data_IF_222570369531
#
_entry.id   IF_222570369531
#
_cell.length_a   1.000
_cell.length_b   1.000
_cell.length_c   1.000
_cell.angle_alpha   90.00
_cell.angle_beta   90.00
_cell.angle_gamma   90.00
#
_symmetry.space_group_name_H-M   'P 1'
#
loop_
_entity.id
_entity.type
_entity.pdbx_description
1 polymer ?
#
# COMPACT_ATOMS: atom_id res chain seq x y z
N UNK A 1 -9.72 -25.81 -4.04
CA UNK A 1 -8.70 -25.01 -3.46
C UNK A 1 -8.85 -23.78 -3.56
N UNK A 2 -9.87 -23.83 -1.93
CA UNK A 2 -9.42 -22.07 -1.72
C UNK A 2 -7.53 -21.52 -1.31
N UNK A 3 -7.59 -20.76 -2.16
CA UNK A 3 -6.70 -19.70 -1.91
C UNK A 3 -6.99 -19.14 -0.40
N UNK A 4 -6.13 -19.47 0.41
CA UNK A 4 -6.23 -18.82 1.78
C UNK A 4 -5.73 -17.05 1.24
N UNK A 5 -6.61 -16.30 2.14
CA UNK A 5 -5.79 -15.17 1.99
C UNK A 5 -6.10 -14.43 3.30
N UNK A 6 -5.71 -13.59 3.82
CA UNK A 6 -5.25 -12.78 5.02
C UNK A 6 -6.13 -11.79 4.60
N UNK A 7 -7.27 -11.33 4.12
CA UNK A 7 -7.70 -9.97 3.20
C UNK A 7 -7.94 -9.03 4.46
N UNK A 8 -8.60 -9.39 5.77
CA UNK A 8 -8.92 -8.64 6.67
C UNK A 8 -7.31 -7.74 7.10
N UNK A 9 -6.60 -8.69 7.25
CA UNK A 9 -4.97 -8.48 7.59
C UNK A 9 -4.54 -7.62 6.67
N UNK A 10 -4.65 -7.48 5.20
CA UNK A 10 -4.06 -7.28 4.02
C UNK A 10 -4.43 -5.81 4.04
N UNK A 11 -5.99 -5.58 4.38
CA UNK A 11 -6.38 -3.94 4.27
C UNK A 11 -6.37 -3.46 5.47
N UNK A 12 -6.20 -3.70 6.51
CA UNK A 12 -5.53 -3.13 7.55
C UNK A 12 -4.21 -2.81 7.93
N UNK A 13 -3.31 -3.32 6.97
CA UNK A 13 -2.12 -3.10 6.42
C UNK A 13 -1.62 -2.15 5.81
N UNK A 14 -2.97 -2.42 4.67
CA UNK A 14 -2.93 -1.19 3.78
C UNK A 14 -3.61 0.50 4.40
N UNK A 15 -4.26 0.62 5.23
CA UNK A 15 -4.77 1.83 5.51
C UNK A 15 -3.57 2.26 6.64
N UNK A 16 -2.82 0.83 7.26
CA UNK A 16 -1.72 1.77 7.76
C UNK A 16 -0.71 2.37 7.34
N UNK A 17 -0.43 1.77 6.38
CA UNK A 17 0.42 2.50 5.50
C UNK A 17 0.11 3.67 4.85
N UNK A 18 -1.23 3.82 3.82
CA UNK A 18 -1.82 5.09 3.52
C UNK A 18 -1.77 6.19 4.86
N UNK A 19 -2.07 5.86 5.56
CA UNK A 19 -2.26 6.80 7.39
C UNK A 19 -0.48 6.92 7.85
N UNK A 20 0.02 5.95 7.31
CA UNK A 20 2.00 6.68 7.35
C UNK A 20 2.24 7.62 6.17
N UNK A 21 1.97 7.50 5.03
CA UNK A 21 2.01 8.59 4.43
C UNK A 21 1.74 9.23 4.33
N UNK A 22 0.21 9.74 4.41
CA UNK A 22 -0.27 11.25 4.87
C UNK A 22 0.39 11.74 5.86
N UNK A 23 0.39 11.12 6.72
CA UNK A 23 1.09 11.84 8.18
C UNK A 23 2.53 12.16 8.00
N UNK A 24 3.19 11.70 6.72
CA UNK A 24 4.74 12.39 6.75
C UNK A 24 4.13 13.84 5.93
N UNK A 25 3.26 13.98 5.62
CA UNK A 25 2.79 15.32 4.73
C UNK A 25 2.90 16.68 5.43
N UNK A 26 2.49 16.38 6.86
CA UNK A 26 2.37 17.60 7.76
C UNK A 26 4.40 18.36 7.94
N UNK A 27 5.18 17.17 8.68
CA UNK A 27 6.36 16.87 8.45
C UNK A 27 7.22 17.90 7.03
N UNK A 28 6.54 17.46 6.21
CA UNK A 28 7.06 17.94 4.70
C UNK A 28 6.74 19.02 4.78
N UNK A 29 5.66 19.69 5.23
CA UNK A 29 5.23 20.95 4.87
C UNK A 29 5.85 22.24 5.47
N UNK A 30 5.96 21.48 7.32
CA UNK A 30 7.19 22.12 8.33
C UNK A 30 8.30 22.41 7.62
N UNK A 31 9.12 21.29 7.37
CA UNK A 31 10.43 21.72 6.87
C UNK A 31 10.57 22.49 5.73
N UNK A 32 9.62 22.35 4.65
CA UNK A 32 9.50 23.42 3.74
C UNK A 32 9.68 25.05 4.00
N UNK A 33 8.68 25.25 5.10
CA UNK A 33 8.56 26.60 5.86
C UNK A 33 9.36 27.13 6.56
N UNK A 34 10.28 26.01 7.02
CA UNK A 34 11.48 26.70 7.74
C UNK A 34 12.38 27.74 6.92
N UNK A 35 12.55 29.14 7.75
CA UNK A 35 13.50 29.77 6.97
C UNK A 35 14.56 29.66 7.84
N UNK A 36 16.21 29.24 7.37
CA UNK A 36 17.29 29.11 8.23
C UNK A 36 18.25 30.20 8.23
N UNK A 37 17.29 31.29 7.40
CA UNK A 37 18.08 32.74 7.53
C UNK A 37 18.19 33.24 8.63
N UNK A 38 17.05 32.83 9.89
CA UNK A 38 16.13 33.57 10.49
C UNK A 38 17.49 33.27 11.65
N UNK A 39 18.36 31.90 11.40
CA UNK A 39 19.46 31.66 12.44
C UNK A 39 20.81 32.28 12.31
N UNK A 40 20.89 33.00 11.68
CA UNK A 40 21.94 33.93 11.14
C UNK A 40 23.50 33.29 10.46
N UNK A 41 24.10 33.96 9.76
CA UNK A 41 24.77 33.53 8.88
C UNK A 41 25.41 32.61 9.10
N UNK A 42 26.37 32.41 10.44
CA UNK A 42 27.37 31.36 11.12
C UNK A 42 26.84 29.93 11.20
N UNK A 43 25.40 29.59 10.49
CA UNK A 43 24.98 28.81 11.07
C UNK A 43 23.64 28.19 9.84
N UNK A 44 23.40 29.54 9.08
CA UNK A 44 22.02 28.89 8.36
C UNK A 44 22.39 27.88 7.10
N UNK A 45 24.06 27.81 6.57
CA UNK A 45 24.62 26.77 5.94
C UNK A 45 24.64 26.00 6.30
N UNK A 46 24.46 25.29 7.31
CA UNK A 46 24.11 23.95 7.86
C UNK A 46 22.81 23.75 8.57
N UNK A 47 22.28 24.72 8.62
CA UNK A 47 20.73 24.69 9.07
C UNK A 47 19.80 24.53 7.15
N UNK A 48 20.40 24.84 6.26
CA UNK A 48 19.79 24.84 4.57
C UNK A 48 20.11 23.32 4.56
N UNK A 49 21.14 22.73 4.61
CA UNK A 49 21.84 21.12 4.39
C UNK A 49 20.62 20.24 5.39
N UNK A 50 20.52 20.81 6.41
CA UNK A 50 19.81 19.97 7.37
C UNK A 50 18.39 19.59 7.08
N UNK A 51 17.94 20.59 6.46
CA UNK A 51 16.46 21.06 6.33
C UNK A 51 16.27 19.98 4.70
N UNK A 52 17.19 20.37 4.13
CA UNK A 52 17.41 19.92 2.41
C UNK A 52 17.29 18.54 2.92
N UNK A 53 18.45 18.17 3.72
CA UNK A 53 18.46 16.50 3.96
C UNK A 53 17.29 15.90 4.83
N UNK A 54 16.19 16.35 5.25
CA UNK A 54 15.45 15.78 6.00
C UNK A 54 14.13 15.79 5.16
N UNK A 55 13.63 16.90 4.38
CA UNK A 55 12.66 17.11 3.66
C UNK A 55 12.84 15.65 2.04
N UNK A 56 14.13 15.82 1.84
CA UNK A 56 14.02 14.45 1.09
C UNK A 56 14.05 13.24 1.39
N UNK A 57 14.82 13.14 2.54
CA UNK A 57 14.46 12.02 3.17
C UNK A 57 13.08 11.83 3.85
N UNK A 58 12.18 12.90 4.03
CA UNK A 58 10.53 12.50 4.12
C UNK A 58 10.10 12.26 2.95
N UNK A 59 10.17 12.97 1.73
CA UNK A 59 9.24 12.39 0.71
C UNK A 59 10.00 11.15 0.17
N UNK A 60 11.19 10.38 0.34
CA UNK A 60 11.63 9.23 0.05
C UNK A 60 10.36 8.32 0.92
N UNK A 61 10.57 8.29 2.28
CA UNK A 61 9.52 7.76 3.24
C UNK A 61 8.15 7.74 2.87
N UNK A 62 7.51 8.89 2.32
CA UNK A 62 5.85 8.83 2.02
C UNK A 62 5.91 7.84 0.55
N UNK A 63 6.95 8.35 -0.31
CA UNK A 63 6.46 7.46 -1.18
C UNK A 63 7.16 5.69 -1.26
N UNK A 64 7.59 5.31 0.01
CA UNK A 64 7.33 4.11 -0.09
C UNK A 64 6.75 3.30 0.98
N UNK A 65 5.96 4.43 1.79
CA UNK A 65 4.90 4.16 2.60
C UNK A 65 3.38 3.95 1.47
N UNK A 66 3.56 5.09 0.64
CA UNK A 66 2.62 4.77 -0.76
C UNK A 66 3.02 4.02 -1.36
N UNK A 67 4.06 3.51 -1.79
CA UNK A 67 4.14 1.90 -2.46
C UNK A 67 3.85 0.82 -2.04
N UNK A 68 3.82 1.00 -0.70
CA UNK A 68 3.76 -0.56 0.13
C UNK A 68 1.99 -0.85 0.47
N UNK A 69 1.38 0.89 0.48
CA UNK A 69 -0.03 0.43 0.31
C UNK A 69 -0.82 0.07 -1.42
N UNK A 70 0.23 0.12 -2.58
CA UNK A 70 -0.37 0.71 -3.72
C UNK A 70 -0.03 -1.13 -3.87
N UNK A 71 1.13 -1.80 -3.35
CA UNK A 71 1.68 -2.45 -3.42
C UNK A 71 0.80 -3.78 -2.98
N UNK A 72 -0.28 -3.90 -1.91
CA UNK A 72 -0.83 -4.34 -1.52
C UNK A 72 -2.22 -4.50 -1.94
N UNK A 73 -2.55 -3.27 -2.62
CA UNK A 73 -3.86 -2.87 -3.41
C UNK A 73 -3.82 -4.14 -4.56
N UNK A 74 -2.98 -4.03 -5.24
CA UNK A 74 -2.51 -4.56 -6.37
C UNK A 74 -2.61 -6.20 -5.97
N UNK A 75 -2.13 -6.85 -4.78
CA UNK A 75 -1.81 -7.88 -4.85
C UNK A 75 -3.00 -8.46 -4.07
N UNK A 76 -4.24 -7.95 -3.49
CA UNK A 76 -5.32 -8.27 -2.95
C UNK A 76 -5.89 -7.96 -4.47
N UNK A 77 -5.58 -7.57 -5.58
CA UNK A 77 -6.73 -7.28 -6.95
C UNK A 77 -6.31 -8.95 -7.56
N UNK A 78 -5.20 -9.08 -7.83
CA UNK A 78 -4.45 -10.08 -8.54
C UNK A 78 -5.17 -11.28 -8.02
N UNK A 79 -5.13 -11.66 -6.18
CA UNK A 79 -6.17 -12.69 -6.19
C UNK A 79 -7.21 -12.89 -6.24
N UNK A 80 -8.24 -11.85 -6.16
CA UNK A 80 -9.29 -11.96 -6.59
C UNK A 80 -9.69 -12.34 -7.99
N UNK A 81 -8.80 -11.85 -9.20
CA UNK A 81 -8.93 -12.36 -10.25
C UNK A 81 -8.02 -13.71 -10.60
N UNK A 82 -7.27 -14.03 -10.09
CA UNK A 82 -6.83 -15.44 -9.81
C UNK A 82 -8.00 -16.56 -9.50
N UNK A 83 -8.66 -16.05 -8.27
CA UNK A 83 -9.79 -17.26 -7.74
C UNK A 83 -10.35 -16.55 -8.76
N UNK A 84 -11.05 -16.20 -9.31
CA UNK A 84 -12.14 -15.59 -10.56
C UNK A 84 -12.25 -16.77 -11.42
N UNK A 85 -10.65 -16.27 -12.19
CA UNK A 85 -10.40 -16.95 -13.43
C UNK A 85 -10.70 -18.68 -12.93
N UNK A 86 -9.67 -19.38 -11.92
CA UNK A 86 -10.00 -20.43 -11.98
C UNK A 86 -11.22 -21.24 -11.19
N UNK A 87 -12.66 -20.47 -10.77
CA UNK A 87 -14.00 -20.82 -10.67
C UNK A 87 -14.39 -20.83 -12.13
N UNK A 88 -14.23 -20.15 -12.88
CA UNK A 88 -14.54 -19.83 -14.23
C UNK A 88 -13.82 -21.33 -15.27
N UNK A 89 -12.89 -21.13 -15.33
CA UNK A 89 -12.10 -22.27 -15.64
C UNK A 89 -12.62 -23.96 -15.54
N UNK A 90 -12.74 -23.98 -13.56
CA UNK A 90 -13.69 -25.01 -13.39
C UNK A 90 -15.16 -25.20 -14.20
N UNK A 91 -15.87 -23.93 -14.03
CA UNK A 91 -17.48 -23.88 -14.67
C UNK A 91 -17.45 -24.71 -15.83
N UNK A 92 -16.03 -24.31 -16.99
CA UNK A 92 -16.48 -24.81 -18.22
C UNK A 92 -16.31 -25.96 -18.04
N UNK A 93 -14.93 -26.51 -17.37
CA UNK A 93 -15.05 -28.26 -17.24
C UNK A 93 -16.27 -28.81 -16.62
N UNK A 94 -17.25 -28.24 -16.44
CA UNK A 94 -18.89 -29.44 -16.03
C UNK A 94 -19.65 -29.10 -16.73
N UNK A 95 -20.34 -30.15 -17.27
CA UNK A 95 -21.58 -30.50 -17.65
C UNK A 95 -22.22 -29.40 -17.56
N UNK A 96 -23.17 -28.95 -18.75
CA UNK A 96 -23.97 -27.81 -19.37
C UNK A 96 -25.11 -27.14 -17.99
N UNK A 97 -25.44 -28.59 -17.35
CA UNK A 97 -26.67 -28.56 -16.54
C UNK A 97 -26.05 -28.51 -14.94
N UNK A 98 -24.90 -28.95 -15.30
CA UNK A 98 -24.38 -28.35 -13.87
C UNK A 98 -23.51 -27.00 -13.54
N UNK A 99 -23.32 -26.65 -14.27
CA UNK A 99 -22.65 -24.89 -14.76
C UNK A 99 -23.35 -24.02 -13.67
N UNK A 100 -24.45 -24.23 -13.30
CA UNK A 100 -25.10 -22.86 -12.22
C UNK A 100 -24.85 -23.55 -11.04
N UNK A 101 -24.55 -24.88 -10.56
CA UNK A 101 -24.14 -25.27 -9.15
C UNK A 101 -23.56 -24.49 -8.35
N UNK A 102 -23.55 -24.16 -7.43
CA UNK A 102 -22.70 -23.26 -6.13
C UNK A 102 -21.61 -23.53 -5.78
N UNK A 103 -20.53 -23.34 -6.45
CA UNK A 103 -19.02 -24.00 -5.38
C UNK A 103 -19.38 -24.56 -4.14
N UNK A 104 -19.14 -25.79 -3.20
CA UNK A 104 -18.56 -25.54 -1.64
C UNK A 104 -17.45 -25.22 -1.43
N UNK A 105 -17.70 -24.48 -0.49
CA UNK A 105 -15.96 -23.93 0.54
C UNK A 105 -15.77 -25.21 0.92
N UNK A 106 -14.71 -25.58 -0.27
CA UNK A 106 -13.22 -26.43 0.22
C UNK A 106 -13.09 -26.21 1.71
N UNK A 107 -13.49 -26.86 2.48
CA UNK A 107 -12.72 -26.85 4.10
C UNK A 107 -11.45 -27.40 3.71
N UNK A 108 -9.82 -26.97 4.20
CA UNK A 108 -8.61 -27.83 4.02
C UNK A 108 -8.69 -28.56 5.30
N UNK A 109 -8.55 -29.83 4.72
CA UNK A 109 -7.70 -30.90 5.82
C UNK A 109 -7.07 -30.63 7.03
#
# INVERSE_FOLDING_TARGET
>A
MTLQMWTATLAKARTAWEEQSEGLNGPRKNLAQADPALLGDAVQGAADAFLTTWEQRTLVLRDLASGHADSLAQTMYDFLATDQESVQATQQLLLWEDRDTVPVQAVGP
#
